data_IF_179182409324
#
_entry.id   IF_179182409324
#
_cell.length_a   1.000
_cell.length_b   1.000
_cell.length_c   1.000
_cell.angle_alpha   90.00
_cell.angle_beta   90.00
_cell.angle_gamma   90.00
#
_symmetry.space_group_name_H-M   'P 1'
#
loop_
_entity.id
_entity.type
_entity.pdbx_description
1 polymer ?
#
# COMPACT_ATOMS: atom_id res chain seq x y z
N UNK A 1 -0.91 4.69 76.18
CA UNK A 1 0.42 4.72 74.33
C UNK A 1 -0.34 4.05 73.20
N UNK A 2 -0.66 5.49 72.41
CA UNK A 2 -0.54 4.87 70.79
C UNK A 2 0.50 5.34 69.58
N UNK A 3 0.83 4.50 69.21
CA UNK A 3 2.07 4.99 68.24
C UNK A 3 1.43 5.54 66.94
N UNK A 4 1.66 6.65 66.61
CA UNK A 4 1.68 6.85 65.16
C UNK A 4 2.34 6.71 64.08
N UNK A 5 1.89 6.15 63.39
CA UNK A 5 2.38 5.08 62.09
C UNK A 5 1.92 5.89 60.92
N UNK A 6 3.16 7.22 60.64
CA UNK A 6 3.27 7.53 59.24
C UNK A 6 3.96 6.88 58.50
N UNK A 7 2.90 6.07 56.99
CA UNK A 7 3.15 5.22 55.86
C UNK A 7 3.61 6.80 54.71
N UNK A 8 4.98 6.26 54.69
CA UNK A 8 5.35 7.40 53.53
C UNK A 8 4.82 6.71 52.15
N UNK A 9 3.82 7.60 51.37
CA UNK A 9 3.42 7.66 49.88
C UNK A 9 4.38 8.22 49.21
N UNK A 10 5.36 7.25 48.94
CA UNK A 10 6.25 7.85 47.25
C UNK A 10 5.51 7.46 46.37
N UNK A 11 4.81 8.54 45.41
CA UNK A 11 3.57 8.63 44.31
C UNK A 11 4.21 7.70 42.97
N UNK A 12 3.85 6.74 43.81
CA UNK A 12 3.57 5.30 42.19
C UNK A 12 3.06 5.83 41.35
N UNK A 13 3.11 7.12 40.57
CA UNK A 13 2.14 8.09 39.03
C UNK A 13 2.97 8.23 38.30
N UNK A 14 4.13 7.95 38.65
CA UNK A 14 5.04 8.59 37.25
C UNK A 14 5.78 7.78 36.15
N UNK A 15 5.57 6.50 36.04
CA UNK A 15 5.96 5.46 35.21
C UNK A 15 4.51 5.14 34.09
N UNK A 16 2.96 5.44 34.24
CA UNK A 16 2.54 5.22 33.10
C UNK A 16 2.18 5.82 32.32
N UNK A 17 3.31 7.31 32.40
CA UNK A 17 2.92 8.30 30.74
C UNK A 17 4.44 7.92 29.56
N UNK A 18 4.86 7.40 29.99
CA UNK A 18 6.31 7.15 29.00
C UNK A 18 6.07 6.11 27.87
N UNK A 19 4.65 4.88 28.05
CA UNK A 19 4.27 4.11 26.92
C UNK A 19 3.48 4.57 26.11
N UNK A 20 2.72 5.53 25.90
CA UNK A 20 1.85 6.10 24.64
C UNK A 20 2.86 6.66 23.90
N UNK A 21 3.92 6.88 23.36
CA UNK A 21 4.39 7.13 22.31
C UNK A 21 5.08 6.40 20.67
N UNK A 22 5.12 5.47 21.26
CA UNK A 22 5.19 4.27 20.58
C UNK A 22 5.17 3.69 19.18
N UNK A 23 4.22 4.35 18.81
CA UNK A 23 3.41 3.35 17.73
C UNK A 23 2.62 4.68 16.73
N UNK A 24 3.62 5.48 16.59
CA UNK A 24 3.40 6.50 15.37
C UNK A 24 3.77 5.80 14.51
N UNK A 25 3.28 4.45 13.45
CA UNK A 25 3.43 3.59 12.40
C UNK A 25 3.89 4.86 11.82
N UNK A 26 5.27 5.07 11.37
CA UNK A 26 5.72 6.33 10.77
C UNK A 26 5.15 5.90 8.77
N UNK A 27 4.43 5.95 8.76
CA UNK A 27 3.44 5.90 7.17
C UNK A 27 4.82 6.24 5.94
N UNK A 28 4.92 5.46 5.47
CA UNK A 28 6.44 6.81 4.62
C UNK A 28 5.98 7.13 3.31
N UNK A 29 6.41 8.37 3.02
CA UNK A 29 6.19 8.76 1.39
C UNK A 29 6.68 8.77 0.61
N UNK A 30 6.23 8.78 -0.64
CA UNK A 30 7.55 9.03 -1.83
C UNK A 30 6.80 10.03 -2.86
N UNK A 31 7.79 10.71 -3.98
CA UNK A 31 7.04 11.07 -5.35
C UNK A 31 7.46 10.53 -6.42
N UNK A 32 6.29 10.17 -7.17
CA UNK A 32 6.60 9.70 -8.36
C UNK A 32 6.19 10.67 -9.62
N UNK A 33 6.82 10.99 -10.50
CA UNK A 33 7.07 11.49 -11.64
C UNK A 33 5.82 10.92 -12.76
N UNK A 34 4.77 11.40 -13.03
CA UNK A 34 3.73 11.07 -13.79
C UNK A 34 3.36 12.00 -14.71
N UNK A 35 3.58 11.73 -16.16
CA UNK A 35 3.55 12.33 -17.04
C UNK A 35 4.10 14.23 -16.85
N UNK A 36 4.87 13.93 -16.71
CA UNK A 36 5.73 15.80 -16.14
C UNK A 36 5.22 15.75 -15.01
N UNK A 37 4.49 15.13 -13.89
CA UNK A 37 3.67 15.89 -12.73
C UNK A 37 4.58 14.98 -11.34
N UNK A 38 4.85 15.92 -10.53
CA UNK A 38 5.06 15.02 -9.73
C UNK A 38 4.19 14.64 -8.98
N UNK A 39 3.89 13.51 -8.24
CA UNK A 39 2.44 13.20 -7.56
C UNK A 39 3.17 11.91 -6.15
N UNK A 40 2.67 12.96 -5.15
CA UNK A 40 3.09 12.06 -3.71
C UNK A 40 1.98 11.09 -3.53
N UNK A 41 2.63 9.99 -2.99
CA UNK A 41 2.11 9.05 -2.62
C UNK A 41 2.78 8.51 -1.12
N UNK A 42 1.35 7.88 -0.35
CA UNK A 42 1.67 6.80 0.79
C UNK A 42 1.75 5.67 0.13
N UNK A 43 3.08 5.35 0.90
CA UNK A 43 3.22 3.93 1.27
C UNK A 43 2.37 3.22 2.63
N UNK A 44 1.26 2.69 2.36
CA UNK A 44 0.61 2.46 3.40
C UNK A 44 1.11 0.92 4.62
N UNK A 45 1.03 1.15 5.82
CA UNK A 45 1.69 0.01 6.68
C UNK A 45 0.38 -1.20 6.93
N UNK A 46 -0.18 -0.39 6.23
CA UNK A 46 -1.73 -1.17 6.41
C UNK A 46 -1.85 -2.32 5.89
N UNK A 47 -1.99 -3.60 6.85
CA UNK A 47 -2.18 -5.02 6.20
C UNK A 47 -2.98 -5.43 5.42
N UNK A 48 -4.28 -4.65 5.65
CA UNK A 48 -5.09 -5.03 4.52
C UNK A 48 -4.73 -4.95 2.72
N UNK A 49 -3.69 -3.66 2.29
CA UNK A 49 -2.93 -3.85 1.53
C UNK A 49 -1.87 -4.57 0.60
N UNK A 50 -1.12 -5.05 1.74
CA UNK A 50 -0.10 -5.94 1.70
C UNK A 50 0.09 -7.13 1.35
N UNK A 51 0.22 -7.99 0.07
CA UNK A 51 0.15 -9.12 0.01
C UNK A 51 0.14 -9.51 -1.45
N UNK A 52 -0.39 -11.01 -1.84
CA UNK A 52 -0.38 -11.42 -3.31
C UNK A 52 -1.74 -11.29 -3.78
N UNK A 53 -2.24 -10.65 -4.99
CA UNK A 53 -3.33 -10.34 -5.49
C UNK A 53 -3.23 -11.67 -6.80
N UNK A 54 -4.17 -12.57 -7.11
CA UNK A 54 -3.60 -13.59 -8.14
C UNK A 54 -4.60 -13.29 -9.16
N UNK A 55 -4.12 -12.63 -10.68
CA UNK A 55 -5.20 -13.16 -11.59
C UNK A 55 -5.86 -14.17 -11.95
N UNK A 56 -6.80 -13.88 -13.12
CA UNK A 56 -7.27 -15.07 -13.15
C UNK A 56 -6.92 -16.26 -13.81
N UNK A 57 -5.98 -16.33 -14.82
CA UNK A 57 -4.72 -17.22 -15.17
C UNK A 57 -3.79 -17.26 -14.48
N UNK A 58 -2.65 -16.48 -15.24
CA UNK A 58 -0.87 -16.88 -14.16
C UNK A 58 -0.71 -15.33 -13.73
N UNK A 59 -1.36 -14.48 -14.21
CA UNK A 59 -0.96 -13.12 -13.28
C UNK A 59 -0.98 -12.87 -11.91
N UNK A 60 -0.80 -12.07 -11.33
CA UNK A 60 -0.42 -11.39 -9.90
C UNK A 60 0.47 -10.34 -9.77
N UNK A 61 0.40 -9.57 -8.99
CA UNK A 61 0.81 -8.60 -8.02
C UNK A 61 0.97 -8.69 -7.00
N UNK A 62 2.14 -8.32 -6.54
CA UNK A 62 2.74 -8.57 -5.04
C UNK A 62 3.03 -7.06 -4.31
N UNK A 63 2.29 -7.04 -3.06
CA UNK A 63 2.61 -5.72 -2.86
C UNK A 63 3.49 -5.52 -1.16
N UNK A 64 4.23 -4.51 -1.17
CA UNK A 64 5.16 -5.02 -0.06
C UNK A 64 5.06 -3.43 1.05
N UNK A 65 5.61 -4.15 2.13
CA UNK A 65 5.09 -3.10 3.16
C UNK A 65 6.40 -1.55 2.98
N UNK A 66 6.88 -2.08 2.45
CA UNK A 66 8.06 -0.85 1.88
C UNK A 66 8.02 -0.33 1.02
N UNK A 67 6.62 -0.40 0.58
CA UNK A 67 6.48 0.27 -1.19
C UNK A 67 6.78 -0.34 -2.69
N UNK A 68 7.53 -1.93 -1.96
CA UNK A 68 8.21 -2.00 -3.48
C UNK A 68 7.15 -3.63 -3.68
N UNK A 69 7.14 -4.32 -4.69
CA UNK A 69 6.24 -5.25 -5.12
C UNK A 69 6.92 -5.93 -6.48
N UNK A 70 6.08 -6.69 -7.20
CA UNK A 70 6.07 -7.27 -8.15
C UNK A 70 5.17 -7.97 -9.30
N UNK A 71 4.98 -7.59 -10.32
CA UNK A 71 3.89 -7.51 -11.23
C UNK A 71 3.91 -8.46 -12.49
N UNK A 72 3.07 -9.56 -12.36
CA UNK A 72 3.13 -10.61 -13.78
C UNK A 72 2.00 -10.23 -14.35
N UNK A 73 1.96 -9.94 -15.84
CA UNK A 73 0.69 -9.57 -16.78
C UNK A 73 -0.46 -11.24 -16.56
N UNK A 74 -1.33 -11.25 -16.40
CA UNK A 74 -2.52 -12.58 -16.80
C UNK A 74 -2.23 -12.93 -18.16
N UNK A 75 -1.85 -12.21 -18.96
CA UNK A 75 -1.62 -12.83 -20.24
C UNK A 75 -0.20 -12.06 -20.98
N UNK A 76 0.47 -13.21 -21.76
CA UNK A 76 1.31 -13.12 -22.53
C UNK A 76 1.15 -11.89 -23.91
N UNK A 77 1.96 -11.19 -24.02
CA UNK A 77 1.50 -10.45 -25.01
C UNK A 77 2.90 -10.89 -25.94
N UNK A 78 2.19 -11.57 -26.55
CA UNK A 78 3.06 -12.54 -27.84
C UNK A 78 3.91 -11.20 -28.66
N UNK A 79 3.11 -10.32 -28.57
CA UNK A 79 3.30 -9.77 -30.43
C UNK A 79 4.89 -8.69 -29.91
N UNK A 80 4.79 -8.04 -29.19
CA UNK A 80 5.85 -6.90 -28.25
C UNK A 80 7.32 -7.43 -27.70
N UNK A 81 7.96 -8.44 -27.64
CA UNK A 81 8.55 -9.28 -26.97
C UNK A 81 8.86 -9.14 -25.57
N UNK A 82 7.48 -8.53 -24.99
CA UNK A 82 7.27 -8.63 -23.32
C UNK A 82 7.78 -9.87 -22.86
N UNK A 83 8.97 -9.79 -22.06
CA UNK A 83 8.89 -11.03 -21.42
C UNK A 83 8.11 -11.83 -20.37
N UNK A 84 7.24 -12.46 -20.70
CA UNK A 84 6.29 -13.14 -19.70
C UNK A 84 7.06 -14.44 -19.09
N UNK A 85 7.77 -12.51 -17.40
CA UNK A 85 8.20 -13.06 -16.44
C UNK A 85 7.64 -11.81 -15.86
N UNK A 86 7.41 -11.68 -14.35
CA UNK A 86 7.19 -10.85 -13.70
C UNK A 86 8.61 -9.99 -13.25
N UNK A 87 7.95 -8.78 -12.75
CA UNK A 87 8.84 -8.00 -12.74
C UNK A 87 8.75 -6.97 -11.57
N UNK A 88 9.54 -6.16 -10.91
CA UNK A 88 9.89 -5.68 -9.78
C UNK A 88 9.09 -3.83 -10.16
N UNK A 89 9.13 -3.61 -8.92
CA UNK A 89 7.87 -2.36 -8.96
C UNK A 89 7.92 -2.04 -7.69
N UNK A 90 7.72 -0.28 -7.85
CA UNK A 90 7.40 0.25 -6.63
C UNK A 90 6.21 1.17 -6.56
N UNK A 91 5.16 1.01 -5.54
CA UNK A 91 3.75 1.35 -5.40
C UNK A 91 3.77 2.37 -4.83
N UNK A 92 2.60 3.11 -4.67
CA UNK A 92 2.16 3.50 -3.40
C UNK A 92 0.92 4.52 -3.70
N UNK A 93 -0.31 4.57 -2.47
CA UNK A 93 -1.57 5.53 -2.92
C UNK A 93 -1.56 6.78 -3.21
N UNK A 94 -2.03 7.37 -4.01
CA UNK A 94 -2.04 8.62 -4.12
C UNK A 94 -2.67 9.57 -3.13
N UNK A 95 -2.04 10.66 -2.67
CA UNK A 95 -2.23 11.51 -1.25
C UNK A 95 -3.74 12.36 -1.74
N UNK A 96 -4.37 12.19 -1.30
CA UNK A 96 -4.92 14.37 -0.91
C UNK A 96 -4.66 15.48 -0.53
N UNK A 97 -4.48 16.40 -0.07
CA UNK A 97 -3.72 17.95 -0.12
C UNK A 97 -3.86 17.76 1.79
N UNK A 98 -4.69 16.69 2.36
CA UNK A 98 -4.34 16.86 3.46
C UNK A 98 -3.71 15.54 3.75
N UNK A 99 -3.09 14.76 2.67
CA UNK A 99 -2.10 13.86 3.44
C UNK A 99 -2.55 12.58 3.76
N UNK A 100 -4.53 12.74 3.50
CA UNK A 100 -5.06 11.17 4.03
C UNK A 100 -4.98 10.71 2.27
N UNK A 101 -4.93 9.40 2.34
CA UNK A 101 -5.33 8.95 1.10
C UNK A 101 -6.17 8.76 0.26
N UNK A 102 -6.60 9.22 -1.07
CA UNK A 102 -7.32 9.33 -2.12
C UNK A 102 -8.05 7.85 -1.78
N UNK A 103 -9.28 8.43 -1.89
CA UNK A 103 -10.49 7.13 -1.49
C UNK A 103 -11.96 7.98 -2.72
N UNK A 104 -12.53 7.30 -3.16
CA UNK A 104 -13.93 7.17 -3.59
C UNK A 104 -14.82 5.68 -2.78
N UNK A 105 -15.92 6.45 -2.57
CA UNK A 105 -17.01 5.54 -2.17
C UNK A 105 -17.49 5.24 -3.27
N UNK A 106 -17.70 3.57 -3.56
CA UNK A 106 -18.82 3.07 -4.49
C UNK A 106 -19.93 2.20 -3.51
N UNK A 107 -20.65 1.47 -4.21
CA UNK A 107 -21.61 0.99 -4.06
C UNK A 107 -21.47 -0.32 -3.03
N UNK A 108 -20.35 -1.00 -3.54
CA UNK A 108 -19.28 -2.25 -3.49
C UNK A 108 -18.43 -1.96 -1.80
N UNK A 109 -17.99 -0.89 -1.89
CA UNK A 109 -16.86 -0.44 -0.74
C UNK A 109 -16.23 0.71 -1.37
N UNK A 110 -14.82 0.33 -0.90
CA UNK A 110 -13.52 1.61 -1.49
C UNK A 110 -13.00 1.69 -2.73
N UNK A 111 -12.73 2.72 -3.45
CA UNK A 111 -11.50 2.74 -4.68
C UNK A 111 -10.51 3.40 -4.00
N UNK A 112 -9.42 2.93 -4.07
CA UNK A 112 -7.94 3.87 -4.15
C UNK A 112 -6.73 3.30 -4.85
N UNK A 113 -6.98 4.84 -5.91
CA UNK A 113 -5.93 4.90 -6.42
C UNK A 113 -4.55 4.21 -6.46
N UNK A 114 -3.79 3.92 -6.53
CA UNK A 114 -2.20 3.41 -6.65
C UNK A 114 -2.01 3.49 -7.89
N UNK A 115 -0.43 3.67 -7.72
CA UNK A 115 0.46 3.94 -9.06
C UNK A 115 1.44 3.10 -8.73
N UNK A 116 1.82 2.29 -9.80
CA UNK A 116 2.67 1.36 -9.83
C UNK A 116 3.67 1.71 -10.75
N UNK A 117 5.28 1.60 -10.18
CA UNK A 117 5.95 1.90 -11.31
C UNK A 117 7.43 0.91 -11.27
N UNK A 118 7.21 0.54 -12.61
CA UNK A 118 8.26 -0.32 -13.16
C UNK A 118 9.73 0.35 -12.95
N UNK A 119 10.39 -0.98 -11.92
CA UNK A 119 11.93 -0.59 -11.66
C UNK A 119 12.95 -0.92 -12.89
N UNK A 120 12.61 -1.78 -13.52
CA UNK A 120 13.56 -2.31 -14.70
C UNK A 120 12.74 -2.27 -16.17
N UNK A 121 13.61 -3.05 -16.96
CA UNK A 121 13.14 -2.32 -18.65
C UNK A 121 12.03 -3.10 -19.28
N UNK A 122 11.39 -3.64 -18.26
CA UNK A 122 10.08 -4.29 -18.30
C UNK A 122 9.18 -2.94 -17.73
N UNK A 123 7.98 -2.71 -19.13
CA UNK A 123 7.18 -2.09 -18.90
C UNK A 123 5.70 -2.34 -18.59
N UNK A 124 4.76 -1.71 -18.30
CA UNK A 124 3.19 -1.92 -18.32
C UNK A 124 2.63 -1.54 -19.85
N UNK A 125 1.00 -1.96 -20.31
CA UNK A 125 0.47 -2.12 -21.25
C UNK A 125 1.20 -2.10 -22.37
N UNK A 126 1.35 -3.59 -22.76
CA UNK A 126 2.42 -4.35 -24.03
C UNK A 126 4.18 -3.64 -23.86
N UNK A 127 4.14 -3.17 -22.41
CA UNK A 127 6.18 -2.63 -22.66
C UNK A 127 6.00 -1.32 -22.84
N UNK A 128 5.28 -0.34 -23.38
CA UNK A 128 5.59 1.30 -23.41
C UNK A 128 5.36 1.36 -22.09
N UNK A 129 4.47 1.57 -21.32
CA UNK A 129 4.64 2.44 -19.82
C UNK A 129 5.40 2.39 -18.59
N UNK A 130 6.32 2.75 -18.03
CA UNK A 130 6.71 2.67 -16.73
C UNK A 130 5.95 2.59 -15.30
N UNK A 131 4.78 3.48 -15.66
CA UNK A 131 3.80 3.94 -14.78
C UNK A 131 2.23 3.28 -15.18
N UNK A 132 2.25 2.52 -14.28
CA UNK A 132 0.60 2.24 -14.53
C UNK A 132 -0.43 2.81 -13.08
N UNK A 133 -1.37 3.58 -13.37
CA UNK A 133 -2.27 3.92 -12.52
C UNK A 133 -3.40 3.06 -12.59
N UNK A 134 -3.62 2.29 -11.16
CA UNK A 134 -5.09 1.29 -10.91
C UNK A 134 -5.69 1.72 -10.00
N UNK A 135 -6.38 0.49 -9.21
CA UNK A 135 -7.30 0.90 -7.90
C UNK A 135 -7.27 -0.58 -7.52
N UNK A 136 -6.69 -0.41 -6.10
CA UNK A 136 -7.58 -1.29 -5.13
C UNK A 136 -8.59 -0.68 -4.70
N UNK A 137 -9.50 -2.17 -4.83
CA UNK A 137 -10.88 -2.15 -4.40
C UNK A 137 -11.24 -2.88 -3.03
N UNK A 138 -11.49 -2.25 -2.21
CA UNK A 138 -11.64 -2.52 -1.04
C UNK A 138 -13.05 -2.82 -0.48
N UNK A 139 -13.64 -4.07 -1.02
CA UNK A 139 -14.88 -4.80 -1.00
C UNK A 139 -14.98 -5.40 0.12
N UNK A 140 -16.82 -6.02 0.44
CA UNK A 140 -17.24 -6.96 1.92
C UNK A 140 -16.35 -7.97 1.80
N UNK A 141 -16.34 -8.39 1.02
CA UNK A 141 -15.05 -9.85 0.73
C UNK A 141 -13.98 -9.82 0.87
N UNK A 142 -13.15 -8.56 0.80
CA UNK A 142 -11.91 -8.70 0.43
C UNK A 142 -11.13 -7.65 -0.44
N UNK A 143 -9.61 -7.74 -0.85
CA UNK A 143 -9.22 -6.44 -1.74
C UNK A 143 -9.22 -6.75 -2.33
N UNK A 144 -9.50 -6.09 -4.13
CA UNK A 144 -9.19 -6.79 -5.41
C UNK A 144 -8.22 -5.34 -5.98
N UNK A 145 -7.76 -5.96 -7.15
CA UNK A 145 -7.15 -4.76 -8.08
C UNK A 145 -7.81 -4.61 -9.26
N UNK A 146 -8.22 -3.33 -10.03
CA UNK A 146 -9.24 -3.13 -11.42
C UNK A 146 -8.73 -3.50 -12.49
N UNK A 147 -7.21 -2.94 -12.58
CA UNK A 147 -6.68 -3.25 -13.73
C UNK A 147 -6.82 -4.85 -15.24
N UNK A 148 -8.19 -5.82 -14.36
CA UNK A 148 -7.63 -6.82 -14.74
C UNK A 148 -9.27 -7.82 -14.48
N UNK A 149 -10.21 -6.88 -13.81
CA UNK A 149 -11.22 -8.17 -13.61
C UNK A 149 -11.12 -8.66 -12.47
N UNK A 150 -11.10 -8.14 -11.42
CA UNK A 150 -11.27 -9.34 -10.18
C UNK A 150 -9.82 -10.12 -9.78
N UNK A 151 -8.39 -9.56 -10.13
CA UNK A 151 -7.66 -10.36 -9.34
C UNK A 151 -7.91 -10.15 -7.62
N UNK A 152 -7.74 -11.15 -7.11
CA UNK A 152 -8.46 -11.14 -5.85
C UNK A 152 -6.79 -11.37 -4.67
N UNK A 153 -7.02 -11.01 -3.35
CA UNK A 153 -5.34 -11.50 -2.72
C UNK A 153 -6.21 -12.15 -1.85
#
# INVERSE_FOLDING_TARGET
>A
MNQTIFKSIVPLAIIIVLFLSAFKDASKTRTFNVNGKDVKVLIPNDAQFIGKYKGSKSGFLVLNADGTGEFKYDYAYNENACPDKSFDIEWGLILESDGMPLKFEREYGYSYPVILKSQSGNHFEGCTEKILVDYLLVKKDGVHVSSSDDWKK
#
